data_IF_773918889325
#
_entry.id   IF_773918889325
#
_cell.length_a   1.000
_cell.length_b   1.000
_cell.length_c   1.000
_cell.angle_alpha   90.00
_cell.angle_beta   90.00
_cell.angle_gamma   90.00
#
_symmetry.space_group_name_H-M   'P 1'
#
loop_
_entity.id
_entity.type
_entity.pdbx_description
1 polymer ?
#
# COMPACT_ATOMS: atom_id res chain seq x y z
N UNK A 1 -11.43 9.49 12.12
CA UNK A 1 -11.27 8.16 12.02
C UNK A 1 -10.16 7.81 11.08
N UNK A 2 -9.33 7.00 11.88
CA UNK A 2 -8.24 6.27 11.01
C UNK A 2 -8.67 5.20 9.90
N UNK A 3 -8.33 5.19 9.06
CA UNK A 3 -8.61 4.40 7.87
C UNK A 3 -8.25 2.47 8.46
N UNK A 4 -8.57 1.96 8.38
CA UNK A 4 -8.61 0.51 8.81
C UNK A 4 -7.83 -0.44 7.69
N UNK A 5 -6.79 -0.75 8.25
CA UNK A 5 -5.20 -1.41 7.19
C UNK A 5 -5.51 -2.69 7.76
N UNK A 6 -5.97 -4.14 7.67
CA UNK A 6 -5.40 -5.46 8.42
C UNK A 6 -4.16 -5.95 7.36
N UNK A 7 -3.88 -4.96 6.45
CA UNK A 7 -2.54 -6.09 5.82
C UNK A 7 -1.81 -5.05 5.66
N UNK A 8 -0.15 -5.41 6.63
CA UNK A 8 0.94 -5.10 6.57
C UNK A 8 1.62 -5.24 4.98
N UNK A 9 2.08 -4.44 4.08
CA UNK A 9 2.53 -4.69 2.49
C UNK A 9 3.61 -3.70 2.29
N UNK A 10 4.52 -3.86 2.00
CA UNK A 10 5.80 -3.54 1.41
C UNK A 10 5.48 -3.01 -0.15
N UNK A 11 5.64 -1.38 -0.24
CA UNK A 11 5.15 -0.51 -1.48
C UNK A 11 3.42 -0.17 -1.16
N UNK A 12 3.05 -0.54 0.23
CA UNK A 12 1.51 0.21 0.08
C UNK A 12 1.36 1.23 0.72
N UNK A 13 0.63 2.06 -0.44
CA UNK A 13 0.45 3.58 -0.55
C UNK A 13 -0.74 4.50 0.30
N UNK A 14 -0.93 3.36 1.92
CA UNK A 14 -1.84 3.43 2.96
C UNK A 14 -1.29 5.16 3.10
N UNK A 15 -0.40 5.75 3.27
CA UNK A 15 0.19 7.14 3.48
C UNK A 15 -0.37 8.02 2.89
N UNK A 16 -0.08 7.75 1.33
CA UNK A 16 -0.26 8.96 -0.20
C UNK A 16 -1.60 8.61 -0.80
N UNK A 17 -2.45 7.41 -0.10
CA UNK A 17 -3.47 7.54 -0.76
C UNK A 17 -4.54 8.58 -0.30
N UNK A 18 -4.36 9.35 0.38
CA UNK A 18 -5.00 10.68 0.81
C UNK A 18 -4.82 11.78 -0.30
N UNK A 19 -3.56 11.69 -0.79
CA UNK A 19 -3.09 12.86 -1.56
C UNK A 19 -3.29 12.40 -2.79
N UNK A 20 -3.16 10.83 -3.38
CA UNK A 20 -3.28 10.67 -4.48
C UNK A 20 -4.86 10.45 -4.96
N UNK A 21 -5.68 10.61 -4.36
CA UNK A 21 -7.27 10.57 -4.30
C UNK A 21 -7.78 11.75 -4.76
N UNK A 22 -6.79 13.25 -4.17
CA UNK A 22 -7.00 14.45 -4.97
C UNK A 22 -7.01 14.56 -6.56
N UNK A 23 -6.65 14.45 -6.89
CA UNK A 23 -6.11 13.98 -8.13
C UNK A 23 -7.27 13.31 -9.38
N UNK A 24 -8.08 12.75 -8.24
CA UNK A 24 -9.33 11.79 -8.81
C UNK A 24 -10.83 12.94 -8.71
N UNK A 25 -11.56 12.20 -9.96
CA UNK A 25 -13.00 13.27 -10.07
C UNK A 25 -13.76 12.94 -8.69
N UNK A 26 -14.69 14.05 -8.11
CA UNK A 26 -15.07 13.96 -6.94
C UNK A 26 -16.16 12.82 -6.71
N UNK A 27 -16.73 12.26 -8.11
CA UNK A 27 -17.46 10.96 -7.92
C UNK A 27 -17.19 10.48 -9.22
N UNK A 28 -17.82 9.16 -9.47
CA UNK A 28 -17.28 8.57 -11.03
C UNK A 28 -17.54 6.86 -10.27
N UNK A 29 -17.95 6.09 -11.46
CA UNK A 29 -18.85 4.59 -11.32
C UNK A 29 -17.81 3.49 -10.38
N UNK A 30 -16.68 3.62 -11.20
CA UNK A 30 -15.89 2.27 -10.38
C UNK A 30 -14.54 2.69 -10.63
N UNK A 31 -13.60 2.11 -9.48
CA UNK A 31 -12.41 2.49 -9.24
C UNK A 31 -11.81 1.16 -9.83
N UNK A 32 -10.55 1.05 -10.71
CA UNK A 32 -10.20 -0.12 -10.88
C UNK A 32 -8.71 -0.48 -10.78
N UNK A 33 -8.49 -1.46 -9.75
CA UNK A 33 -6.51 -1.52 -9.10
C UNK A 33 -5.90 -2.57 -9.93
N UNK A 34 -5.36 -2.83 -10.58
CA UNK A 34 -4.69 -3.79 -11.52
C UNK A 34 -3.42 -4.87 -11.20
N UNK A 35 -2.86 -3.51 -9.58
CA UNK A 35 -1.68 -3.58 -8.89
C UNK A 35 -2.21 -3.11 -7.46
N UNK A 36 -3.60 -4.16 -6.61
CA UNK A 36 -4.06 -3.50 -5.77
C UNK A 36 -3.29 -3.77 -4.50
N UNK A 37 -2.34 -4.66 -4.34
CA UNK A 37 -1.49 -4.92 -2.91
C UNK A 37 -2.22 -5.20 -1.94
N UNK A 38 -1.96 -4.01 -0.97
CA UNK A 38 -3.10 -4.15 0.34
C UNK A 38 -4.14 -3.45 -0.15
N UNK A 39 -4.90 -3.03 -0.92
CA UNK A 39 -5.73 -2.30 -1.54
C UNK A 39 -6.19 -1.03 -1.05
N UNK A 40 -4.86 -0.01 -0.73
CA UNK A 40 -4.83 0.87 -0.04
C UNK A 40 -5.77 2.49 -0.40
N UNK A 41 -6.23 2.43 -2.36
CA UNK A 41 -6.23 3.11 -2.55
C UNK A 41 -7.98 2.88 -2.62
N UNK A 42 -8.60 1.67 -2.60
CA UNK A 42 -9.82 1.11 -2.61
C UNK A 42 -10.71 1.94 -1.48
N UNK A 43 -10.17 1.47 0.02
CA UNK A 43 -9.72 1.81 1.00
C UNK A 43 -10.41 3.28 1.40
N UNK A 44 -9.58 3.39 0.72
CA UNK A 44 -9.16 5.32 1.50
C UNK A 44 -10.65 5.72 0.54
N UNK A 45 -10.54 5.24 -0.94
CA UNK A 45 -12.21 5.66 -1.82
C UNK A 45 -12.98 5.85 -1.68
N UNK A 46 -13.50 4.28 -1.06
CA UNK A 46 -14.65 3.83 -0.36
C UNK A 46 -14.97 4.53 0.83
N UNK A 47 -14.12 4.85 1.61
CA UNK A 47 -14.10 5.74 2.92
C UNK A 47 -14.41 6.67 2.70
N UNK A 48 -13.87 7.53 1.34
CA UNK A 48 -14.13 8.84 0.61
C UNK A 48 -15.75 8.95 0.28
N UNK A 49 -16.29 7.92 -0.08
CA UNK A 49 -17.50 7.75 -1.27
C UNK A 49 -17.47 8.36 -2.57
N UNK A 50 -16.15 8.13 -2.94
CA UNK A 50 -15.71 8.82 -4.05
C UNK A 50 -16.55 7.94 -5.83
N UNK A 51 -16.32 6.38 -5.55
CA UNK A 51 -16.83 5.45 -6.52
C UNK A 51 -17.94 4.69 -5.94
N UNK A 52 -18.27 4.14 -6.41
CA UNK A 52 -19.64 3.45 -6.13
C UNK A 52 -19.52 1.79 -6.32
N UNK A 53 -18.27 1.48 -7.46
CA UNK A 53 -17.58 0.04 -6.71
C UNK A 53 -16.32 -0.03 -7.34
N UNK A 54 -15.72 -1.03 -7.01
CA UNK A 54 -14.05 -2.06 -7.17
C UNK A 54 -13.71 -2.74 -7.19
N UNK A 55 -13.13 -2.67 -8.59
CA UNK A 55 -12.45 -3.97 -9.60
C UNK A 55 -11.07 -4.02 -8.38
N UNK A 56 -10.72 -4.76 -7.86
CA UNK A 56 -9.42 -5.45 -6.51
C UNK A 56 -8.12 -6.44 -7.42
N UNK A 57 -7.88 -6.25 -7.78
CA UNK A 57 -6.90 -7.36 -8.11
C UNK A 57 -5.44 -7.32 -8.17
N UNK A 58 -5.05 -8.46 -8.03
CA UNK A 58 -3.64 -8.72 -7.97
C UNK A 58 -2.75 -10.25 -8.68
N UNK A 59 -1.82 -9.98 -9.36
CA UNK A 59 -1.34 -11.39 -9.60
C UNK A 59 -1.09 -12.17 -8.26
N UNK A 60 -0.50 -11.98 -7.54
CA UNK A 60 -0.62 -12.28 -6.16
C UNK A 60 -1.43 -13.26 -5.95
N UNK A 61 -2.33 -13.85 -6.38
CA UNK A 61 -3.39 -14.95 -5.93
C UNK A 61 -3.83 -15.13 -4.71
N UNK A 62 -2.95 -15.65 -3.17
CA UNK A 62 -3.10 -15.38 -2.05
C UNK A 62 -3.56 -14.38 -1.49
N UNK A 63 -2.82 -13.09 -1.79
CA UNK A 63 -3.21 -12.08 -1.75
C UNK A 63 -4.62 -11.16 -1.93
N UNK A 64 -5.14 -11.68 -3.47
CA UNK A 64 -6.05 -11.25 -3.90
C UNK A 64 -7.22 -12.21 -3.02
N UNK A 65 -7.13 -13.41 -2.67
CA UNK A 65 -8.21 -14.67 -1.95
C UNK A 65 -7.98 -13.97 -0.43
N UNK A 66 -7.21 -13.48 -0.01
CA UNK A 66 -7.35 -12.70 1.79
C UNK A 66 -8.22 -11.66 1.63
N UNK A 67 -7.68 -10.97 0.46
CA UNK A 67 -9.02 -9.61 0.21
C UNK A 67 -10.25 -9.85 0.30
N UNK A 68 -10.38 -10.92 -0.50
CA UNK A 68 -11.99 -11.63 -0.73
C UNK A 68 -12.38 -12.20 0.25
N UNK A 69 -11.15 -12.64 1.48
CA UNK A 69 -12.06 -13.08 2.83
C UNK A 69 -12.32 -11.93 3.15
N UNK A 70 -11.20 -11.22 3.37
CA UNK A 70 -11.76 -9.72 4.32
C UNK A 70 -12.88 -9.03 4.05
N UNK A 71 -13.39 -8.54 3.01
CA UNK A 71 -14.29 -8.37 2.31
C UNK A 71 -15.62 -8.88 2.68
N UNK A 72 -15.56 -10.11 1.82
CA UNK A 72 -16.86 -11.40 1.70
C UNK A 72 -17.17 -12.03 3.14
N UNK A 73 -15.96 -12.38 4.26
CA UNK A 73 -16.01 -13.49 4.82
C UNK A 73 -15.55 -12.68 6.21
N UNK A 74 -15.55 -11.62 6.74
CA UNK A 74 -14.81 -10.94 7.83
C UNK A 74 -14.56 -11.72 9.61
N UNK A 75 -15.73 -12.48 9.51
CA UNK A 75 -15.79 -13.21 10.73
C UNK A 75 -15.01 -14.14 10.91
N UNK A 76 -15.04 -15.01 9.69
CA UNK A 76 -14.61 -16.73 9.48
C UNK A 76 -13.03 -16.11 9.44
N UNK A 77 -12.27 -15.39 8.81
CA UNK A 77 -10.78 -14.60 8.49
C UNK A 77 -10.88 -14.02 9.95
N UNK A 78 -11.56 -13.46 10.91
CA UNK A 78 -10.84 -12.78 12.08
C UNK A 78 -10.67 -13.86 13.35
N UNK A 79 -12.02 -14.58 12.81
CA UNK A 79 -11.48 -16.14 14.01
C UNK A 79 -10.21 -16.53 14.07
N UNK A 80 -10.33 -17.17 12.27
CA UNK A 80 -9.14 -17.76 12.05
C UNK A 80 -8.19 -17.41 12.38
N UNK A 81 -7.77 -16.10 12.43
CA UNK A 81 -6.37 -14.82 12.63
C UNK A 81 -6.45 -15.47 13.83
N UNK A 82 -7.60 -15.13 14.83
CA UNK A 82 -7.22 -14.73 16.41
C UNK A 82 -6.51 -16.39 16.94
N UNK A 83 -6.89 -17.23 16.27
CA UNK A 83 -6.51 -19.09 16.64
C UNK A 83 -5.37 -18.80 16.65
N UNK A 84 -4.63 -18.85 14.91
CA UNK A 84 -3.52 -19.25 15.01
C UNK A 84 -2.52 -18.11 15.79
N UNK A 85 -2.96 -17.00 16.25
CA UNK A 85 -2.21 -15.64 17.11
C UNK A 85 -2.15 -16.25 18.06
N UNK A 86 -2.75 -17.15 18.83
CA UNK A 86 -3.16 -17.31 19.72
C UNK A 86 -1.96 -19.27 20.26
N UNK A 87 -2.30 -19.60 19.52
CA UNK A 87 -1.09 -20.68 19.21
C UNK A 87 0.37 -20.75 18.71
N UNK A 88 0.88 -19.10 18.99
CA UNK A 88 2.34 -19.21 18.98
C UNK A 88 3.03 -18.82 20.43
N UNK A 89 2.28 -19.40 21.49
CA UNK A 89 2.70 -18.63 22.94
C UNK A 89 3.98 -19.78 23.55
N UNK A 90 4.28 -20.87 22.97
CA UNK A 90 4.95 -21.92 23.51
C UNK A 90 6.30 -21.77 22.50
N UNK A 91 6.13 -21.94 21.40
CA UNK A 91 7.45 -21.23 20.94
C UNK A 91 6.87 -20.25 19.51
N UNK A 92 6.80 -19.46 19.43
CA UNK A 92 6.86 -18.55 18.98
C UNK A 92 7.53 -18.48 17.32
N UNK A 93 8.36 -18.59 17.05
CA UNK A 93 9.40 -18.82 16.16
C UNK A 93 9.20 -19.66 15.34
N UNK A 94 9.35 -21.03 16.31
CA UNK A 94 9.06 -22.48 15.54
C UNK A 94 7.61 -22.65 14.87
N UNK A 95 6.56 -21.99 15.92
CA UNK A 95 4.82 -22.06 15.28
C UNK A 95 5.00 -20.89 14.02
N UNK A 96 5.78 -19.61 13.57
CA UNK A 96 5.70 -19.19 12.44
C UNK A 96 5.98 -19.74 11.21
N UNK A 97 7.30 -20.66 11.83
CA UNK A 97 7.72 -21.85 10.48
C UNK A 97 6.91 -23.24 10.17
N UNK A 98 6.23 -23.66 10.93
CA UNK A 98 5.05 -24.23 10.56
C UNK A 98 4.01 -23.88 9.62
N UNK A 99 3.62 -23.08 10.46
CA UNK A 99 2.42 -22.02 9.23
C UNK A 99 3.25 -21.37 8.16
N UNK A 100 4.06 -20.78 7.78
CA UNK A 100 4.99 -20.59 6.71
C UNK A 100 5.31 -22.28 5.90
N UNK A 101 5.38 -22.87 6.12
CA UNK A 101 5.54 -24.86 5.39
C UNK A 101 4.32 -24.75 4.93
N UNK A 102 3.41 -24.93 5.98
CA UNK A 102 1.51 -24.87 5.87
C UNK A 102 1.31 -23.93 4.48
N UNK A 103 1.77 -22.79 4.69
CA UNK A 103 1.09 -21.75 3.69
C UNK A 103 1.37 -22.50 2.16
N UNK A 104 3.25 -22.44 2.63
CA UNK A 104 3.96 -22.79 1.25
C UNK A 104 3.08 -24.33 0.24
N UNK A 105 2.76 -25.49 1.03
CA UNK A 105 1.83 -26.38 0.74
C UNK A 105 0.72 -25.94 0.25
N UNK A 106 -0.20 -25.32 0.85
CA UNK A 106 -1.72 -25.25 0.66
C UNK A 106 -2.22 -24.03 -0.33
N UNK A 107 -1.23 -22.90 -0.57
CA UNK A 107 -1.72 -21.37 -0.67
C UNK A 107 -2.65 -21.08 0.40
N UNK A 108 -3.08 -21.58 1.67
CA UNK A 108 -4.67 -21.06 2.31
C UNK A 108 -3.93 -19.87 2.25
N UNK A 109 -5.15 -18.16 2.56
CA UNK A 109 -5.49 -16.95 2.56
C UNK A 109 -5.39 -16.84 3.87
N UNK A 110 -5.36 -17.90 4.56
CA UNK A 110 -5.80 -17.45 5.89
C UNK A 110 -4.99 -17.50 6.73
N UNK A 111 -4.15 -18.31 6.30
CA UNK A 111 -2.29 -18.50 6.84
C UNK A 111 -1.49 -17.37 6.00
N UNK A 112 -1.73 -17.04 5.03
CA UNK A 112 -1.04 -15.82 4.40
C UNK A 112 -1.67 -14.54 5.31
N UNK A 113 -2.35 -14.60 6.13
CA UNK A 113 -2.47 -13.06 6.91
C UNK A 113 -1.66 -12.80 8.47
N UNK A 114 -1.54 -14.15 8.82
CA UNK A 114 -0.57 -14.64 10.03
C UNK A 114 0.76 -14.51 9.40
N UNK A 115 1.08 -14.70 8.19
CA UNK A 115 2.59 -14.29 7.85
C UNK A 115 2.43 -13.25 7.72
N UNK A 116 1.44 -12.07 6.83
CA UNK A 116 1.95 -10.85 6.38
C UNK A 116 1.53 -9.89 7.72
N UNK A 117 0.85 -10.05 9.22
CA UNK A 117 0.92 -9.99 9.66
C UNK A 117 2.77 -9.85 11.03
N UNK A 118 2.88 -10.93 10.54
CA UNK A 118 4.03 -11.11 11.03
C UNK A 118 5.73 -11.33 10.52
N UNK A 119 5.68 -11.49 9.37
CA UNK A 119 6.96 -11.22 8.78
C UNK A 119 7.96 -9.83 8.49
N UNK A 120 9.05 -10.29 8.95
CA UNK A 120 9.91 -9.12 8.78
C UNK A 120 9.59 -7.73 7.57
N UNK A 121 9.50 -6.64 8.32
CA UNK A 121 9.51 -5.17 7.27
C UNK A 121 8.15 -5.59 6.59
N UNK A 122 6.87 -6.12 6.97
CA UNK A 122 5.79 -6.53 6.30
C UNK A 122 5.95 -6.92 4.53
N UNK A 123 7.12 -7.58 4.42
CA UNK A 123 7.43 -7.51 3.03
C UNK A 123 7.59 -9.01 2.82
N UNK A 124 6.67 -9.24 1.23
CA UNK A 124 7.00 -10.85 0.66
C UNK A 124 7.78 -11.13 -0.02
N UNK A 125 7.93 -11.97 0.27
CA UNK A 125 8.81 -11.73 -0.67
C UNK A 125 9.09 -14.35 -0.77
N UNK A 126 9.36 -14.39 -2.72
CA UNK A 126 8.88 -15.68 -2.91
C UNK A 126 10.52 -16.47 -3.15
N UNK A 127 10.95 -17.92 -2.93
CA UNK A 127 12.21 -18.30 -3.73
C UNK A 127 11.83 -18.58 -5.46
N UNK A 128 12.65 -18.85 -5.81
CA UNK A 128 12.74 -19.34 -7.58
C UNK A 128 11.46 -20.62 -8.01
N UNK A 129 11.51 -21.50 -6.35
CA UNK A 129 10.19 -22.03 -6.84
C UNK A 129 8.53 -21.85 -6.23
N UNK A 130 8.83 -20.48 -6.36
CA UNK A 130 7.47 -19.75 -5.44
C UNK A 130 6.97 -19.70 -4.50
N UNK A 131 7.87 -20.14 -3.85
CA UNK A 131 7.29 -20.70 -2.11
C UNK A 131 8.19 -19.68 -1.42
N UNK A 132 7.09 -18.31 -0.34
CA UNK A 132 7.08 -17.87 0.41
C UNK A 132 8.43 -17.98 1.22
N UNK A 133 9.33 -17.03 1.72
CA UNK A 133 10.64 -17.25 2.04
C UNK A 133 10.84 -16.31 3.11
N UNK A 134 10.00 -15.23 3.05
CA UNK A 134 10.53 -14.34 4.26
C UNK A 134 10.65 -14.94 5.83
N UNK A 135 11.51 -14.27 6.46
CA UNK A 135 12.09 -14.56 8.38
C UNK A 135 11.02 -13.68 9.17
N UNK A 136 10.77 -14.15 10.23
CA UNK A 136 9.53 -13.71 11.11
C UNK A 136 10.17 -12.22 11.46
N UNK A 137 9.43 -11.43 11.78
CA UNK A 137 10.06 -10.01 13.03
C UNK A 137 10.27 -10.80 14.49
N UNK A 138 11.39 -10.63 14.90
CA UNK A 138 11.75 -10.88 15.97
C UNK A 138 11.47 -9.92 17.29
N UNK A 139 10.81 -9.37 16.81
CA UNK A 139 10.37 -8.28 17.85
C UNK A 139 9.02 -8.05 18.06
N UNK A 140 8.21 -8.73 17.34
CA UNK A 140 6.98 -8.69 17.52
C UNK A 140 6.06 -9.92 17.12
N UNK A 141 4.88 -9.80 17.90
CA UNK A 141 3.72 -11.43 17.70
C UNK A 141 3.21 -11.28 16.28
N UNK A 142 3.50 -9.86 15.46
CA UNK A 142 1.63 -9.39 14.83
C UNK A 142 1.07 -8.72 14.93
N UNK A 143 -0.10 -8.08 14.82
CA UNK A 143 -0.86 -7.60 15.23
C UNK A 143 -1.88 -8.30 15.95
N UNK A 144 -2.17 -7.51 17.54
CA UNK A 144 -2.92 -7.90 18.45
C UNK A 144 -4.60 -8.63 17.96
N UNK A 145 -5.05 -9.53 18.13
CA UNK A 145 -6.52 -10.18 17.29
C UNK A 145 -7.23 -9.21 17.43
N UNK A 146 -7.43 -8.42 18.43
CA UNK A 146 -8.78 -7.25 18.70
C UNK A 146 -8.26 -6.20 17.63
N UNK A 147 -7.26 -5.58 17.33
CA UNK A 147 -6.73 -4.69 16.52
C UNK A 147 -7.36 -5.32 14.78
N UNK A 148 -6.64 -6.58 15.04
CA UNK A 148 -6.93 -7.09 13.88
C UNK A 148 -8.18 -7.11 13.26
N UNK A 149 -9.33 -7.61 13.82
CA UNK A 149 -10.62 -7.35 13.78
C UNK A 149 -11.28 -6.59 13.12
N UNK A 150 -11.00 -5.14 14.05
CA UNK A 150 -11.74 -4.30 13.79
C UNK A 150 -10.81 -3.89 12.36
N UNK A 151 -9.97 -4.12 11.98
CA UNK A 151 -9.62 -3.49 10.74
C UNK A 151 -10.20 -4.57 9.68
N UNK A 152 -10.04 -5.88 9.85
CA UNK A 152 -11.03 -6.74 8.72
C UNK A 152 -12.33 -6.38 8.94
N UNK A 153 -13.57 -5.84 9.93
CA UNK A 153 -14.74 -5.45 9.56
C UNK A 153 -14.84 -3.88 9.40
N UNK A 154 -13.74 -3.10 9.40
CA UNK A 154 -14.02 -1.92 8.94
C UNK A 154 -14.13 -1.97 7.21
N UNK A 155 -12.66 -2.40 6.75
CA UNK A 155 -12.06 -3.06 5.40
C UNK A 155 -13.60 -3.53 4.91
N UNK A 156 -14.30 -4.77 5.43
CA UNK A 156 -15.47 -5.03 4.99
C UNK A 156 -16.66 -4.43 4.83
N UNK A 157 -16.82 -3.42 6.14
CA UNK A 157 -17.88 -2.09 5.51
C UNK A 157 -18.02 -1.19 4.57
N UNK A 158 -16.87 -0.88 4.57
CA UNK A 158 -16.18 0.27 3.48
C UNK A 158 -16.69 -0.80 2.01
N UNK A 159 -16.10 -2.02 1.61
CA UNK A 159 -15.97 -2.59 0.41
C UNK A 159 -16.89 -3.78 -0.01
N UNK A 160 -17.76 -4.45 1.52
CA UNK A 160 -18.87 -5.85 1.00
C UNK A 160 -19.83 -5.39 0.01
N UNK A 161 -20.25 -5.48 -1.08
CA UNK A 161 -21.20 -5.58 -2.05
C UNK A 161 -21.31 -4.50 -3.10
N UNK A 162 -20.11 -4.48 -3.13
CA UNK A 162 -19.07 -2.96 -4.19
C UNK A 162 -18.15 -3.62 -4.18
N UNK A 163 -17.40 -4.74 -4.76
CA UNK A 163 -16.02 -5.03 -4.79
C UNK A 163 -15.93 -6.24 -5.56
N UNK A 164 -15.72 -6.09 -6.58
CA UNK A 164 -15.18 -7.48 -7.02
C UNK A 164 -13.51 -8.10 -7.27
N UNK A 165 -13.44 -9.01 -6.61
CA UNK A 165 -11.85 -9.42 -6.44
C UNK A 165 -11.46 -10.37 -7.71
N UNK A 166 -10.02 -10.40 -8.22
CA UNK A 166 -9.74 -11.12 -8.79
C UNK A 166 -8.36 -11.30 -8.91
N UNK A 167 -7.60 -12.25 -9.94
CA UNK A 167 -6.05 -12.70 -9.82
C UNK A 167 -5.39 -13.01 -11.16
N UNK A 168 -5.72 -11.91 -12.14
CA UNK A 168 -5.93 -12.04 -13.57
C UNK A 168 -4.24 -11.21 -13.75
N UNK A 169 -3.99 -11.09 -14.86
CA UNK A 169 -2.35 -10.41 -15.87
C UNK A 169 -3.57 -8.31 -15.53
N UNK A 170 -2.54 -7.63 -15.38
CA UNK A 170 -2.97 -6.68 -15.21
C UNK A 170 -3.78 -5.96 -16.87
N UNK A 171 -2.72 -6.61 -18.13
CA UNK A 171 -3.47 -6.89 -19.68
C UNK A 171 -4.80 -7.11 -19.72
N UNK A 172 -5.56 -7.94 -19.02
CA UNK A 172 -6.62 -8.55 -18.96
C UNK A 172 -7.28 -7.60 -18.38
N UNK A 173 -7.02 -7.46 -16.70
CA UNK A 173 -7.67 -6.01 -16.48
C UNK A 173 -8.04 -4.29 -17.32
N UNK A 174 -7.23 -4.69 -18.16
CA UNK A 174 -6.79 -3.35 -18.40
C UNK A 174 -7.58 -3.20 -19.85
N UNK A 175 -7.92 -4.58 -20.21
CA UNK A 175 -8.39 -4.49 -21.68
C UNK A 175 -9.79 -4.92 -21.20
N UNK A 176 -10.56 -4.79 -20.47
CA UNK A 176 -12.21 -5.00 -19.59
C UNK A 176 -12.45 -3.16 -18.69
N UNK A 177 -11.70 -2.49 -18.59
CA UNK A 177 -12.22 -1.43 -18.47
C UNK A 177 -12.84 -0.31 -19.57
N UNK A 178 -13.58 0.74 -19.02
CA UNK A 178 -14.32 1.46 -19.77
C UNK A 178 -14.02 2.81 -19.49
N UNK A 179 -14.67 3.48 -20.57
CA UNK A 179 -14.18 5.12 -20.02
C UNK A 179 -14.75 5.45 -18.67
N UNK A 180 -15.71 5.00 -18.09
CA UNK A 180 -15.69 5.55 -16.83
C UNK A 180 -15.60 4.89 -15.88
N UNK A 181 -14.42 4.34 -16.23
CA UNK A 181 -13.66 3.93 -14.86
C UNK A 181 -12.69 4.73 -14.71
N UNK A 182 -12.04 5.00 -13.58
CA UNK A 182 -10.87 5.20 -13.01
C UNK A 182 -9.84 4.63 -12.47
N UNK A 183 -8.53 4.02 -13.33
CA UNK A 183 -8.11 3.36 -13.36
C UNK A 183 -6.41 3.90 -12.09
N UNK A 184 -6.37 2.90 -11.06
CA UNK A 184 -5.06 3.06 -10.50
C UNK A 184 -4.14 2.41 -10.54
N UNK A 185 -2.93 2.13 -10.89
CA UNK A 185 -1.83 1.74 -11.53
C UNK A 185 -0.15 1.89 -10.21
N UNK A 186 -0.50 0.30 -9.43
CA UNK A 186 1.25 0.77 -8.80
C UNK A 186 1.84 -0.30 -8.83
N UNK A 187 2.48 -0.59 -10.31
CA UNK A 187 3.40 -1.94 -10.55
C UNK A 187 4.49 -1.61 -9.98
N UNK A 188 5.19 -3.20 -9.98
CA UNK A 188 6.79 -3.01 -9.24
C UNK A 188 7.70 -2.34 -9.86
N UNK A 189 8.21 -1.28 -9.48
CA UNK A 189 9.11 -0.64 -10.55
C UNK A 189 10.14 -1.18 -11.03
N UNK A 190 11.00 -0.77 -11.97
CA UNK A 190 12.17 -0.98 -12.88
C UNK A 190 13.08 -1.04 -11.79
N UNK A 191 14.60 -2.09 -12.00
CA UNK A 191 15.52 -2.15 -11.69
C UNK A 191 14.70 -2.48 -9.46
N UNK A 192 13.94 -3.30 -9.27
CA UNK A 192 13.40 -3.95 -8.14
C UNK A 192 12.94 -5.16 -8.58
N UNK A 193 12.92 -5.69 -9.66
CA UNK A 193 12.98 -7.05 -10.10
C UNK A 193 14.14 -7.13 -11.16
N UNK A 194 15.61 -7.68 -10.17
CA UNK A 194 16.95 -8.05 -10.58
C UNK A 194 16.45 -9.54 -10.65
N UNK A 195 17.92 -10.35 -11.31
CA UNK A 195 17.62 -11.73 -11.00
C UNK A 195 17.94 -12.54 -9.33
N UNK A 196 18.30 -11.50 -8.73
CA UNK A 196 17.99 -11.12 -7.04
C UNK A 196 17.48 -11.01 -5.95
N UNK A 197 16.12 -10.33 -7.02
CA UNK A 197 14.76 -9.69 -5.82
C UNK A 197 13.41 -10.50 -6.00
N UNK A 198 13.50 -10.99 -5.47
CA UNK A 198 12.40 -11.92 -5.71
C UNK A 198 11.21 -11.58 -4.92
N UNK A 199 10.83 -9.76 -4.72
CA UNK A 199 9.80 -8.76 -4.28
C UNK A 199 8.75 -9.08 -4.73
N UNK A 200 8.14 -9.50 -6.08
CA UNK A 200 7.26 -10.03 -7.13
C UNK A 200 6.74 -11.15 -7.00
N UNK A 201 5.80 -11.10 -7.66
CA UNK A 201 5.32 -13.02 -8.23
C UNK A 201 5.79 -12.64 -9.83
N UNK A 202 5.58 -11.38 -10.25
CA UNK A 202 6.21 -11.84 -11.73
C UNK A 202 6.97 -10.35 -12.17
N UNK A 203 8.35 -10.04 -12.55
CA UNK A 203 8.64 -9.06 -13.56
C UNK A 203 7.50 -8.66 -14.63
N UNK A 204 7.31 -7.45 -14.75
CA UNK A 204 6.56 -6.50 -15.40
C UNK A 204 7.55 -6.16 -16.84
N UNK A 205 7.47 -6.37 -17.83
CA UNK A 205 8.14 -5.22 -19.30
C UNK A 205 8.34 -4.16 -18.85
N UNK A 206 8.91 -3.60 -19.37
CA UNK A 206 8.87 -1.84 -19.48
C UNK A 206 7.97 -1.46 -20.86
N UNK A 207 8.61 -2.47 -22.12
CA UNK A 207 7.90 -2.27 -23.05
C UNK A 207 6.50 -2.22 -23.17
N UNK A 208 6.20 -3.74 -22.42
CA UNK A 208 4.51 -4.00 -22.70
C UNK A 208 3.90 -3.07 -21.98
N UNK A 209 4.38 -2.57 -20.36
CA UNK A 209 3.33 -2.23 -19.94
C UNK A 209 3.48 -0.49 -20.67
N UNK A 210 4.44 0.57 -21.42
CA UNK A 210 4.64 1.29 -22.12
C UNK A 210 3.50 1.08 -23.09
N UNK A 211 3.09 0.02 -23.74
CA UNK A 211 2.05 -0.21 -24.85
C UNK A 211 0.81 -0.16 -23.90
N UNK A 212 0.83 -0.61 -23.16
CA UNK A 212 -0.46 -1.36 -22.32
C UNK A 212 -0.93 0.62 -22.24
N UNK A 213 0.01 1.42 -21.08
CA UNK A 213 -0.19 2.76 -21.46
C UNK A 213 -0.94 3.70 -22.34
N UNK A 214 -0.40 3.56 -23.26
CA UNK A 214 -0.78 3.92 -24.68
C UNK A 214 -1.87 3.51 -25.54
N UNK A 215 -2.47 2.75 -25.26
CA UNK A 215 -3.45 1.66 -25.59
C UNK A 215 -4.88 2.60 -25.05
N UNK A 216 -4.55 2.67 -23.35
CA UNK A 216 -5.35 3.36 -22.57
C UNK A 216 -5.70 4.78 -23.07
N UNK A 217 -4.53 5.87 -23.77
CA UNK A 217 -4.74 6.99 -23.57
C UNK A 217 -5.63 6.86 -24.96
N UNK A 218 -5.03 6.21 -26.17
CA UNK A 218 -6.39 5.82 -27.29
C UNK A 218 -7.53 5.67 -26.83
N UNK A 219 -8.33 4.90 -26.06
CA UNK A 219 -8.96 4.53 -25.40
C UNK A 219 -9.62 5.60 -24.89
N UNK A 220 -9.06 7.08 -24.36
CA UNK A 220 -9.25 7.79 -23.58
C UNK A 220 -9.47 7.33 -21.83
N UNK A 221 -9.23 6.41 -21.45
CA UNK A 221 -9.42 5.69 -19.66
C UNK A 221 -8.35 7.00 -18.89
N UNK A 222 -9.35 7.04 -17.85
CA UNK A 222 -9.03 8.08 -16.77
C UNK A 222 -8.10 7.23 -16.16
N UNK A 223 -6.23 7.35 -16.04
CA UNK A 223 -5.73 6.61 -14.79
C UNK A 223 -4.66 7.39 -14.68
N UNK A 224 -4.02 7.06 -13.06
CA UNK A 224 -2.64 7.72 -12.41
C UNK A 224 -2.21 6.23 -12.47
N UNK A 225 -0.76 6.59 -12.17
CA UNK A 225 0.35 5.83 -12.69
C UNK A 225 1.22 6.03 -11.05
N UNK A 226 1.44 5.42 -10.26
CA UNK A 226 2.97 5.43 -9.17
C UNK A 226 3.76 4.82 -9.76
N UNK A 227 5.38 5.19 -10.03
CA UNK A 227 5.72 4.36 -11.12
C UNK A 227 7.35 4.73 -11.13
N UNK A 228 7.58 5.76 -9.93
CA UNK A 228 9.36 6.03 -9.34
C UNK A 228 9.15 6.81 -8.26
N UNK A 229 10.90 7.25 -8.21
CA UNK A 229 10.26 7.85 -7.19
C UNK A 229 12.24 8.49 -6.83
N UNK A 230 12.57 9.36 -5.90
CA UNK A 230 13.78 9.96 -5.67
C UNK A 230 13.74 9.74 -3.96
N UNK A 231 14.92 10.00 -3.82
CA UNK A 231 15.80 10.21 -2.30
C UNK A 231 16.78 10.66 -2.00
N UNK A 232 16.69 11.76 -1.88
CA UNK A 232 18.17 13.03 -1.80
C UNK A 232 18.64 12.61 -3.50
N UNK A 233 19.90 12.52 -3.78
CA UNK A 233 20.42 12.18 -5.15
C UNK A 233 19.77 11.48 -6.11
N UNK A 234 19.38 9.74 -5.00
CA UNK A 234 19.20 8.74 -5.61
C UNK A 234 18.07 8.87 -6.42
N UNK A 235 17.46 8.47 -7.76
CA UNK A 235 16.10 7.97 -8.53
C UNK A 235 16.12 6.60 -8.29
N UNK A 236 14.71 5.87 -8.15
CA UNK A 236 14.47 4.71 -8.45
C UNK A 236 13.40 4.32 -9.69
N UNK A 237 14.11 3.47 -10.44
CA UNK A 237 12.66 3.53 -11.86
C UNK A 237 13.27 4.53 -12.84
N UNK A 238 12.95 4.24 -14.43
CA UNK A 238 12.86 5.65 -15.69
C UNK A 238 11.53 6.11 -15.15
N UNK A 239 11.89 7.22 -15.40
CA UNK A 239 10.91 8.00 -15.80
C UNK A 239 9.98 7.48 -16.54
N UNK A 240 8.26 8.13 -16.89
CA UNK A 240 7.73 7.19 -18.20
C UNK A 240 8.05 8.49 -19.06
N UNK A 241 8.39 8.41 -20.34
CA UNK A 241 8.46 8.54 -21.28
C UNK A 241 7.40 10.05 -22.04
N UNK A 242 7.84 10.91 -22.50
CA UNK A 242 6.85 12.26 -23.00
C UNK A 242 6.55 11.78 -24.17
N UNK A 243 6.36 10.60 -24.92
CA UNK A 243 5.86 10.32 -25.57
C UNK A 243 4.16 9.59 -25.29
N UNK A 244 4.18 9.39 -24.13
CA UNK A 244 2.73 9.30 -23.51
C UNK A 244 1.98 10.42 -22.59
N UNK A 245 2.58 11.33 -23.14
CA UNK A 245 1.88 12.87 -22.76
C UNK A 245 0.96 13.10 -21.70
N UNK A 246 1.67 12.26 -20.65
CA UNK A 246 1.37 11.99 -19.10
C UNK A 246 1.72 13.76 -18.05
N UNK A 247 0.40 13.99 -17.02
CA UNK A 247 1.16 15.11 -16.06
C UNK A 247 2.14 14.60 -14.85
N UNK A 248 3.10 14.93 -14.82
CA UNK A 248 3.82 14.16 -13.85
C UNK A 248 3.28 15.02 -12.61
N UNK A 249 3.13 14.43 -11.88
CA UNK A 249 2.58 15.30 -10.10
C UNK A 249 3.73 14.57 -9.28
N UNK A 250 4.57 15.21 -8.33
CA UNK A 250 5.26 14.57 -7.48
C UNK A 250 4.95 14.78 -6.45
N UNK A 251 4.86 13.55 -5.27
CA UNK A 251 4.37 13.41 -3.99
C UNK A 251 5.57 12.96 -3.03
N UNK A 252 5.45 13.94 -1.94
CA UNK A 252 6.34 13.75 -0.75
C UNK A 252 5.90 12.62 0.25
N UNK A 253 6.32 11.74 0.13
CA UNK A 253 6.27 10.01 0.57
C UNK A 253 6.46 10.56 2.22
N UNK A 254 8.06 11.24 2.31
CA UNK A 254 8.12 11.80 3.89
C UNK A 254 9.48 11.15 3.59
N UNK A 255 10.16 11.27 5.38
CA UNK A 255 11.42 10.64 6.02
C UNK A 255 11.65 9.13 5.22
N UNK A 256 12.73 9.30 4.30
CA UNK A 256 13.11 7.70 3.86
C UNK A 256 13.96 7.04 4.80
N UNK A 257 13.07 5.94 5.59
CA UNK A 257 13.14 4.92 6.20
C UNK A 257 14.74 4.36 5.92
N UNK A 258 15.34 3.77 5.05
CA UNK A 258 16.56 3.93 4.45
C UNK A 258 17.52 4.13 4.98
N UNK A 259 17.21 6.08 5.13
CA UNK A 259 18.35 6.77 4.87
C UNK A 259 18.18 7.12 6.59
N UNK A 260 17.15 7.46 7.23
CA UNK A 260 17.03 7.14 8.44
C UNK A 260 18.40 5.91 9.33
N UNK A 261 17.79 5.02 8.84
CA UNK A 261 18.52 3.30 9.09
C UNK A 261 20.33 3.73 9.07
N UNK A 262 20.20 4.56 7.68
CA UNK A 262 21.87 5.18 7.61
C UNK A 262 22.49 6.37 7.95
N UNK A 263 21.80 7.01 8.72
CA UNK A 263 21.88 8.36 10.28
C UNK A 263 21.80 9.48 9.06
N UNK A 264 20.89 9.51 7.99
CA UNK A 264 20.42 10.68 6.79
C UNK A 264 19.57 11.20 7.29
N UNK A 265 19.24 12.69 6.71
CA UNK A 265 18.28 13.17 6.89
C UNK A 265 17.56 13.14 5.05
N UNK A 266 16.70 12.06 4.59
CA UNK A 266 16.54 12.25 3.36
C UNK A 266 15.01 12.15 3.27
N UNK A 267 14.55 12.80 2.29
CA UNK A 267 12.65 13.02 2.05
C UNK A 267 12.63 11.94 0.82
N UNK A 268 11.77 11.31 0.65
CA UNK A 268 11.56 10.24 -0.47
C UNK A 268 10.39 11.47 -1.22
N UNK A 269 10.39 11.26 -2.43
CA UNK A 269 9.32 11.97 -3.34
C UNK A 269 9.45 10.51 -4.11
N UNK A 270 7.62 10.48 -4.46
CA UNK A 270 7.15 9.50 -5.51
C UNK A 270 6.32 10.31 -6.52
N UNK A 271 6.69 9.92 -7.59
CA UNK A 271 5.83 10.23 -9.38
C UNK A 271 4.75 9.73 -9.24
N UNK A 272 3.65 10.59 -9.09
CA UNK A 272 1.99 10.07 -10.07
C UNK A 272 2.07 10.51 -11.00
N UNK A 273 1.93 10.17 -12.05
CA UNK A 273 1.24 10.36 -13.63
C UNK A 273 0.03 9.96 -13.54
N UNK A 274 -0.46 11.07 -14.25
CA UNK A 274 -1.94 11.40 -15.15
C UNK A 274 -2.48 11.21 -16.42
N UNK A 275 -3.07 10.32 -16.79
CA UNK A 275 -3.51 10.40 -18.26
C UNK A 275 -3.92 11.59 -18.37
N UNK A 276 -3.67 12.07 -19.97
CA UNK A 276 -4.10 13.57 -20.20
C UNK A 276 -5.75 13.85 -19.59
N UNK A 277 -6.72 12.78 -20.34
CA UNK A 277 -8.31 12.83 -19.92
C UNK A 277 -8.16 12.72 -18.56
N UNK A 278 -7.41 12.55 -17.48
CA UNK A 278 -8.06 12.46 -16.36
C UNK A 278 -7.25 13.96 -15.71
N UNK A 279 -6.08 14.39 -16.24
CA UNK A 279 -5.17 15.70 -15.84
C UNK A 279 -5.98 16.84 -16.51
N UNK A 280 -7.06 17.03 -17.49
CA UNK A 280 -7.78 17.58 -18.05
C UNK A 280 -9.02 17.48 -17.13
N UNK A 281 -9.72 16.83 -16.53
CA UNK A 281 -10.95 16.78 -15.76
C UNK A 281 -10.55 17.19 -14.30
N UNK A 282 -9.86 17.33 -13.40
CA UNK A 282 -9.23 17.34 -12.23
C UNK A 282 -8.35 19.14 -12.74
N UNK A 283 -8.47 19.41 -13.73
CA UNK A 283 -7.41 20.81 -14.14
C UNK A 283 -5.91 20.47 -13.22
N UNK A 284 -5.46 19.43 -13.72
CA UNK A 284 -4.48 19.16 -12.66
C UNK A 284 -3.09 19.78 -13.37
N UNK A 285 -1.88 20.42 -12.92
CA UNK A 285 -0.90 20.81 -13.44
C UNK A 285 0.18 19.82 -13.12
N UNK A 286 1.47 20.32 -13.86
CA UNK A 286 2.83 19.36 -12.85
C UNK A 286 2.73 20.02 -11.86
N UNK A 287 2.71 19.59 -10.43
CA UNK A 287 3.12 20.12 -9.13
C UNK A 287 3.49 19.31 -8.32
N UNK A 288 4.65 19.67 -7.64
CA UNK A 288 4.75 19.38 -5.82
C UNK A 288 4.31 19.59 -4.93
N UNK A 289 3.70 18.35 -4.50
CA UNK A 289 2.56 18.13 -3.18
C UNK A 289 3.62 17.82 -1.87
N UNK A 290 3.86 19.12 -1.18
CA UNK A 290 4.72 18.89 -0.11
C UNK A 290 3.46 18.75 1.12
N UNK A 291 4.12 17.60 2.07
CA UNK A 291 3.27 16.78 2.78
C UNK A 291 3.29 18.07 4.06
N UNK A 292 2.16 18.76 3.93
CA UNK A 292 2.02 19.32 5.57
C UNK A 292 3.08 19.14 6.88
N UNK A 293 3.87 19.21 7.54
CA UNK A 293 3.58 18.88 8.83
C UNK A 293 2.85 19.47 9.29
N UNK A 294 2.31 18.48 10.10
CA UNK A 294 1.52 18.72 11.49
C UNK A 294 2.65 19.12 12.13
N UNK A 295 3.03 20.76 12.65
CA UNK A 295 3.38 21.10 13.58
C UNK A 295 2.72 20.45 15.03
N UNK A 296 2.85 19.77 15.50
CA UNK A 296 2.80 19.04 17.40
C UNK A 296 2.48 20.96 17.61
N UNK A 297 1.97 21.76 17.75
CA UNK A 297 1.50 22.84 19.02
C UNK A 297 2.31 22.68 19.76
N UNK A 298 3.44 22.26 20.19
CA UNK A 298 4.02 22.38 21.22
C UNK A 298 3.44 23.60 21.96
N UNK A 299 2.56 23.99 22.68
CA UNK A 299 2.23 25.48 23.61
C UNK A 299 3.40 25.43 24.51
N UNK A 300 4.36 26.37 24.33
CA UNK A 300 5.39 26.70 25.02
C UNK A 300 4.74 27.49 26.07
N UNK A 301 3.65 26.51 27.31
CA UNK A 301 3.61 27.09 28.34
C UNK A 301 4.89 27.52 29.01
N UNK A 302 4.67 28.83 29.20
CA UNK A 302 5.67 30.07 29.59
C UNK A 302 6.08 29.42 31.18
N UNK A 303 7.68 28.82 30.93
CA UNK A 303 8.13 28.67 32.40
C UNK A 303 8.25 30.28 32.75
N UNK A 304 7.25 30.29 33.67
CA UNK A 304 7.17 31.53 34.31
C UNK A 304 8.35 31.14 35.47
N UNK A 305 9.70 32.03 35.52
CA UNK A 305 10.76 32.35 36.23
C UNK A 305 9.78 32.77 37.70
N UNK A 306 10.16 31.50 38.47
CA UNK A 306 10.29 32.03 40.10
C UNK A 306 11.95 32.05 40.10
N UNK A 307 11.96 33.21 40.31
CA UNK A 307 13.74 33.61 40.76
C UNK A 307 13.34 33.90 42.82
N UNK A 308 14.49 33.31 43.18
CA UNK A 308 15.30 33.10 44.16
C UNK A 308 14.64 34.22 45.59
N UNK A 309 15.27 33.72 46.54
CA UNK A 309 16.17 34.28 47.85
C UNK A 309 16.09 33.58 48.87
N UNK A 310 17.37 32.87 49.73
CA UNK A 310 17.83 33.00 50.91
C UNK A 310 17.02 32.17 52.15
N UNK A 311 17.55 31.90 53.27
CA UNK A 311 18.81 31.88 53.76
C UNK A 311 18.93 30.58 54.59
N UNK A 312 19.81 30.11 55.23
CA UNK A 312 20.52 29.67 56.17
C UNK A 312 20.30 28.18 56.90
N UNK A 313 21.28 27.49 57.30
CA UNK A 313 21.78 26.48 58.51
C UNK A 313 20.95 25.71 59.65
N UNK A 314 20.79 24.98 59.95
CA UNK A 314 21.53 24.15 61.00
C UNK A 314 20.99 24.82 62.26
N UNK A 315 20.22 24.02 63.43
CA UNK A 315 20.79 22.71 63.48
C UNK A 315 20.32 21.65 63.24
#
# INVERSE_FOLDING_TARGET
MKLPHPIQYQGSKRSLASVILRYFPNKFPRLVEPFSGSAAISIACAARGKANSYWINDLNKPLAELLGLIINHPVEIANYYETIWNQQHDDPIEHYYRVREDFNRTGDPRLFLYLLARCAKGSVRYNTEGLFNQSPDKRRHGTRPETMRDNIFGVSTLLKGKSVISSLDYKDVLSNVNEDDVVYMDPPYQGVCGDRDSRYFSGISYEEFLAALSELNVRQIRYAVSYDGRTGNKTFGNRLPESLSLTLIELEAGRSSQATLLGRDAVTVESLYLSSRLAIEVKASPYFHRKRETKQLVLMETRRRYAAKISKRIP
#
